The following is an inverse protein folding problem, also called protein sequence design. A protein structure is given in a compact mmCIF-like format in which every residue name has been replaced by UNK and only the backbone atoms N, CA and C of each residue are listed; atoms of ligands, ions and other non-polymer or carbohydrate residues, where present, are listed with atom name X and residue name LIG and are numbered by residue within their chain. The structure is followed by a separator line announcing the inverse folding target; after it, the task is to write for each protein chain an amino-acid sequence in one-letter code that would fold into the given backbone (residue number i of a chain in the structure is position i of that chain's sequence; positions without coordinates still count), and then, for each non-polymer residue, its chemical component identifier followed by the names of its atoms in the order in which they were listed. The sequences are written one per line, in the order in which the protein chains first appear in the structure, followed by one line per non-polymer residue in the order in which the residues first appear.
data_IF_869386048128
#
_entry.id   IF_869386048128
#
_cell.length_a   1.000
_cell.length_b   1.000
_cell.length_c   1.000
_cell.angle_alpha   90.00
_cell.angle_beta   90.00
_cell.angle_gamma   90.00
#
_symmetry.space_group_name_H-M   'P 1'
#
loop_
_entity.id
_entity.type
_entity.pdbx_description
1 polymer ?
#
# COMPACT_ATOMS: atom_id res chain seq x y z
N UNK A 1 -17.04 -3.17 3.11
CA UNK A 1 -15.83 -2.31 4.00
C UNK A 1 -15.49 -3.76 4.54
N UNK A 2 -14.21 -4.18 4.69
CA UNK A 2 -14.14 -5.59 5.69
C UNK A 2 -12.49 -5.36 6.36
N UNK A 3 -12.86 -5.97 7.55
CA UNK A 3 -11.29 -5.74 8.52
C UNK A 3 -10.36 -6.81 7.82
N UNK A 4 -9.02 -6.42 6.97
CA UNK A 4 -7.92 -7.26 6.87
C UNK A 4 -6.84 -7.22 7.93
N UNK A 5 -6.04 -8.20 7.88
CA UNK A 5 -4.91 -8.21 8.57
C UNK A 5 -3.88 -8.38 7.94
N UNK A 6 -2.11 -8.19 7.76
CA UNK A 6 -1.45 -8.49 7.23
C UNK A 6 0.14 -8.35 8.04
N UNK A 7 0.76 -8.46 7.91
CA UNK A 7 2.48 -8.38 7.68
C UNK A 7 3.40 -8.33 6.99
N UNK A 8 4.97 -7.85 7.23
CA UNK A 8 5.95 -8.03 6.70
C UNK A 8 5.86 -9.69 6.55
N UNK A 9 6.86 -10.02 5.70
CA UNK A 9 7.22 -11.74 5.89
C UNK A 9 7.82 -12.25 6.82
N UNK A 10 9.01 -11.56 7.92
CA UNK A 10 8.97 -12.38 8.98
C UNK A 10 8.09 -11.80 9.87
N UNK A 11 6.93 -11.23 9.71
CA UNK A 11 5.75 -11.06 10.68
C UNK A 11 6.37 -10.17 11.98
N UNK A 12 7.54 -9.70 12.03
CA UNK A 12 7.63 -9.11 13.51
C UNK A 12 6.49 -7.39 13.50
N UNK A 13 6.56 -7.16 12.28
CA UNK A 13 5.34 -6.08 11.86
C UNK A 13 3.80 -6.39 11.49
N UNK A 14 2.92 -6.07 12.29
CA UNK A 14 1.46 -7.27 12.22
C UNK A 14 0.77 -5.51 11.87
N UNK A 15 -0.13 -6.11 11.34
CA UNK A 15 -1.37 -4.70 11.03
C UNK A 15 -2.89 -5.21 11.03
N UNK A 16 -3.93 -4.46 11.16
CA UNK A 16 -5.24 -4.71 10.31
C UNK A 16 -5.69 -3.06 10.01
N UNK A 17 -6.25 -3.24 8.59
CA UNK A 17 -6.65 -2.23 8.34
C UNK A 17 -8.39 -2.68 7.70
N UNK A 18 -9.15 -1.78 7.85
CA UNK A 18 -10.52 -1.56 6.51
C UNK A 18 -10.48 -1.29 5.37
N UNK A 19 -10.93 -1.91 4.62
CA UNK A 19 -10.55 -1.63 3.32
C UNK A 19 -11.87 -2.46 2.31
N UNK A 20 -11.88 -1.20 1.61
CA UNK A 20 -12.73 -2.02 0.86
C UNK A 20 -11.86 -2.44 -0.98
N UNK A 21 -11.61 -3.77 -1.16
CA UNK A 21 -10.63 -4.20 -2.12
C UNK A 21 -11.33 -3.97 -3.59
N UNK A 22 -12.44 -3.73 -3.61
CA UNK A 22 -13.28 -3.70 -5.01
C UNK A 22 -13.47 -2.32 -5.40
N UNK A 23 -13.89 -1.64 -4.82
CA UNK A 23 -14.25 0.18 -4.56
C UNK A 23 -13.48 0.92 -3.89
N UNK A 24 -12.37 1.91 -4.26
CA UNK A 24 -12.23 2.00 -5.71
C UNK A 24 -11.16 0.89 -6.34
N UNK A 25 -10.89 -0.17 -5.33
CA UNK A 25 -10.13 -1.22 -5.24
C UNK A 25 -8.45 -0.98 -5.25
N UNK A 26 -7.53 -1.63 -6.15
CA UNK A 26 -6.09 -1.47 -5.76
C UNK A 26 -5.30 -0.62 -6.70
N UNK A 27 -3.91 -0.68 -6.74
CA UNK A 27 -3.38 -0.09 -7.52
C UNK A 27 -2.14 -0.21 -8.04
N UNK A 28 -1.49 0.32 -9.15
CA UNK A 28 0.02 0.04 -9.57
C UNK A 28 0.13 1.32 -10.47
N UNK A 29 1.26 1.56 -10.01
CA UNK A 29 2.22 2.72 -10.88
C UNK A 29 3.08 2.59 -11.25
N UNK A 30 3.49 3.16 -12.73
CA UNK A 30 4.45 3.32 -13.11
C UNK A 30 5.91 4.14 -12.84
N UNK A 31 5.16 5.09 -12.11
CA UNK A 31 6.72 6.25 -11.44
C UNK A 31 8.04 5.51 -10.78
N UNK A 32 8.70 5.96 -11.10
CA UNK A 32 10.00 5.08 -10.70
C UNK A 32 10.24 4.44 -9.52
N UNK A 33 9.72 5.00 -8.23
CA UNK A 33 9.53 4.66 -6.89
C UNK A 33 8.85 3.33 -7.22
N UNK A 34 7.19 3.15 -7.37
CA UNK A 34 6.60 2.49 -7.55
C UNK A 34 6.99 1.56 -8.27
N UNK A 35 7.50 1.27 -9.28
CA UNK A 35 8.05 0.25 -10.83
C UNK A 35 9.49 -0.24 -9.62
N UNK A 36 10.27 0.38 -9.01
CA UNK A 36 11.27 -0.56 -8.71
C UNK A 36 10.91 -1.16 -7.39
N UNK A 37 9.81 -0.69 -6.41
CA UNK A 37 9.67 -1.58 -5.67
C UNK A 37 8.90 -2.20 -5.67
N UNK A 38 8.12 -2.34 -6.69
CA UNK A 38 7.31 -3.85 -7.50
C UNK A 38 5.94 -3.58 -6.81
N UNK A 39 5.77 -2.06 -6.64
CA UNK A 39 4.47 -1.58 -5.40
C UNK A 39 3.11 -1.91 -6.09
N UNK A 40 2.21 -2.74 -5.06
CA UNK A 40 0.86 -2.86 -5.76
C UNK A 40 0.03 -2.58 -4.05
N UNK A 41 -0.39 -1.50 -4.77
CA UNK A 41 -1.55 -0.59 -3.18
C UNK A 41 -2.52 -0.72 -2.95
N UNK A 42 -3.11 -0.17 -2.09
CA UNK A 42 -4.18 0.20 -1.81
C UNK A 42 -4.36 1.34 -0.06
N UNK A 43 -5.02 2.41 -0.82
CA UNK A 43 -5.43 3.76 -0.03
C UNK A 43 -5.89 3.09 1.21
N UNK A 44 -5.71 3.45 2.62
CA UNK A 44 -6.44 3.24 3.93
C UNK A 44 -6.66 4.65 4.13
N UNK A 45 -7.52 4.91 5.12
CA UNK A 45 -7.59 6.07 6.42
C UNK A 45 -7.17 6.07 7.77
N UNK A 46 -6.47 6.55 8.08
CA UNK A 46 -5.83 6.16 9.19
C UNK A 46 -6.69 5.99 10.34
N UNK A 47 -7.79 6.50 10.43
CA UNK A 47 -8.55 5.87 11.54
C UNK A 47 -9.35 4.66 11.45
N UNK A 48 -8.80 4.16 10.16
CA UNK A 48 -9.31 2.69 9.70
C UNK A 48 -8.28 1.76 9.93
N UNK A 49 -7.13 2.10 10.61
CA UNK A 49 -5.74 1.67 10.15
C UNK A 49 -5.11 1.35 11.56
N UNK A 50 -4.52 0.30 11.93
CA UNK A 50 -3.93 -0.15 13.26
C UNK A 50 -2.73 -0.95 13.01
N UNK A 51 -1.03 -0.40 13.86
CA UNK A 51 -0.33 -1.30 13.89
C UNK A 51 -0.59 -2.01 14.70
N UNK A 52 0.26 -3.67 15.19
CA UNK A 52 -0.38 -4.27 15.70
C UNK A 52 1.13 -5.08 16.81
N UNK A 53 1.85 -4.69 16.09
CA UNK A 53 3.20 -4.65 16.52
C UNK A 53 4.25 -4.74 15.65
N UNK A 54 5.67 -3.91 16.09
CA UNK A 54 6.70 -3.58 15.63
C UNK A 54 7.00 -2.79 14.60
N UNK A 55 6.36 -1.25 15.16
CA UNK A 55 5.87 0.16 14.47
C UNK A 55 7.80 0.41 14.70
N UNK A 56 8.17 -0.08 15.51
CA UNK A 56 10.08 0.00 16.02
C UNK A 56 11.02 -0.58 14.72
N UNK A 57 10.46 -1.30 14.11
CA UNK A 57 10.90 -2.68 13.79
C UNK A 57 11.37 -2.02 11.79
N UNK A 58 9.96 -1.04 11.69
CA UNK A 58 10.18 -0.24 10.27
C UNK A 58 11.16 0.88 10.28
N UNK A 59 12.20 1.14 8.90
CA UNK A 59 12.78 2.61 8.78
C UNK A 59 11.72 3.20 7.71
N UNK A 60 11.67 4.35 8.45
CA UNK A 60 10.92 5.24 7.27
C UNK A 60 11.37 5.38 6.30
N UNK A 61 10.62 5.79 4.80
CA UNK A 61 11.31 5.80 3.63
C UNK A 61 10.87 7.36 2.97
N UNK A 62 9.87 8.14 3.92
CA UNK A 62 9.96 9.28 3.60
C UNK A 62 9.29 10.00 5.16
N UNK A 63 9.41 11.79 5.51
CA UNK A 63 8.84 11.76 6.58
C UNK A 63 7.28 12.02 6.23
N UNK A 64 7.00 11.11 7.50
CA UNK A 64 5.08 11.27 7.88
C UNK A 64 5.36 11.55 8.91
N UNK A 65 3.71 11.82 9.75
CA UNK A 65 3.30 11.94 11.04
C UNK A 65 2.76 10.34 11.32
N UNK A 66 2.61 9.59 10.47
CA UNK A 66 2.11 8.15 10.67
C UNK A 66 2.93 7.61 10.55
N UNK A 67 2.88 5.67 10.79
CA UNK A 67 3.89 5.09 11.05
C UNK A 67 4.15 4.41 9.32
N UNK A 68 5.04 3.95 9.22
CA UNK A 68 5.63 2.84 7.75
C UNK A 68 6.98 3.03 7.59
N UNK A 69 7.20 2.26 6.48
CA UNK A 69 8.47 2.35 5.98
C UNK A 69 8.98 0.59 5.73
N UNK A 70 10.24 0.07 5.82
CA UNK A 70 10.60 -1.35 4.88
C UNK A 70 11.07 -1.78 6.32
N UNK A 71 10.40 -3.13 6.77
CA UNK A 71 10.86 -3.84 7.87
C UNK A 71 12.73 -4.32 8.05
N UNK A 72 13.58 -3.57 8.88
CA UNK A 72 14.63 -3.88 8.71
C UNK A 72 14.97 -5.62 8.91
N UNK A 73 14.25 -6.42 9.07
CA UNK A 73 15.00 -7.33 9.51
C UNK A 73 14.48 -8.16 7.65
N UNK A 74 13.40 -8.07 7.32
CA UNK A 74 13.42 -8.83 6.10
C UNK A 74 13.28 -8.03 4.52
N UNK A 75 12.99 -7.14 4.87
CA UNK A 75 12.83 -6.09 3.53
C UNK A 75 11.34 -5.67 2.77
N UNK A 76 10.94 -6.01 3.58
CA UNK A 76 9.29 -6.10 3.09
C UNK A 76 8.50 -4.47 3.21
N UNK A 77 8.32 -3.75 2.72
CA UNK A 77 6.74 -2.71 3.19
C UNK A 77 5.26 -2.58 3.48
N UNK A 78 5.13 -3.19 4.20
CA UNK A 78 4.17 -3.49 4.20
C UNK A 78 2.80 -2.60 4.23
N UNK A 79 3.14 -1.35 4.65
CA UNK A 79 2.41 0.20 4.79
C UNK A 79 3.84 1.40 4.76
N UNK A 80 2.88 2.71 4.26
CA UNK A 80 3.63 3.65 4.06
C UNK A 80 2.51 4.64 4.28
N UNK A 81 2.76 5.53 5.79
CA UNK A 81 2.23 6.56 5.74
C UNK A 81 2.36 7.62 4.97
N UNK A 82 1.56 8.87 4.54
CA UNK A 82 1.88 10.35 3.59
C UNK A 82 0.49 11.42 4.20
N UNK A 83 1.18 12.05 4.39
CA UNK A 83 0.77 13.26 5.07
C UNK A 83 -0.47 13.84 4.00
N UNK A 84 -1.50 14.98 4.30
CA UNK A 84 -2.55 15.55 3.38
C UNK A 84 -0.94 16.61 2.76
N UNK A 85 -1.67 16.39 1.08
CA UNK A 85 -1.36 17.20 0.09
C UNK A 85 -2.55 17.95 0.04
N UNK A 86 -2.32 18.93 -1.52
CA UNK A 86 -2.99 19.53 -2.17
C UNK A 86 -3.60 18.55 -2.93
N UNK A 87 -3.08 17.60 -3.91
CA UNK A 87 -3.33 16.41 -4.43
C UNK A 87 -4.02 15.00 -3.24
N UNK A 88 -4.63 15.59 -2.32
CA UNK A 88 -4.98 14.45 -1.50
C UNK A 88 -5.80 15.00 0.07
N UNK A 89 -6.68 14.72 0.18
CA UNK A 89 -7.94 15.59 1.11
C UNK A 89 -7.88 14.96 2.76
N UNK A 90 -6.73 14.21 2.54
CA UNK A 90 -6.59 13.89 4.43
C UNK A 90 -4.91 13.24 4.39
N UNK A 91 -4.85 12.92 5.53
CA UNK A 91 -3.67 11.99 5.74
C UNK A 91 -3.71 10.52 5.35
N UNK A 92 -3.16 9.64 4.78
CA UNK A 92 -3.63 8.25 4.70
C UNK A 92 -2.54 7.16 4.54
N UNK A 93 -2.99 5.99 4.64
CA UNK A 93 -1.78 4.80 4.25
C UNK A 93 -1.91 4.05 3.20
N UNK A 94 -1.26 3.77 2.69
CA UNK A 94 -0.56 2.99 1.79
C UNK A 94 -0.29 2.00 1.61
N UNK A 95 -0.99 1.09 2.04
CA UNK A 95 -1.02 -0.54 2.26
C UNK A 95 -0.60 -1.80 1.00
N UNK A 96 0.62 -2.24 1.51
CA UNK A 96 1.07 -3.43 0.43
C UNK A 96 0.15 -4.29 0.30
N UNK A 97 -1.29 -4.65 -0.99
CA UNK A 97 -1.81 -5.88 -0.82
C UNK A 97 -1.26 -6.80 -0.73
N UNK A 98 -0.25 -7.09 -1.34
CA UNK A 98 0.58 -8.17 -0.99
C UNK A 98 0.98 -8.76 0.65
N UNK A 99 0.99 -7.69 1.41
CA UNK A 99 0.83 -8.20 2.91
C UNK A 99 -0.15 -8.38 3.48
N UNK A 100 -0.99 -7.91 3.11
CA UNK A 100 -2.19 -8.43 3.81
C UNK A 100 -2.34 -10.42 3.59
N UNK A 101 -3.13 -10.67 4.52
CA UNK A 101 -2.97 -12.18 4.90
C UNK A 101 -4.50 -12.61 4.41
N UNK A 102 -4.79 -12.50 3.08
CA UNK A 102 -6.04 -12.94 2.15
C UNK A 102 -5.58 -14.11 1.21
N UNK A 103 -6.80 -15.14 0.86
CA UNK A 103 -6.15 -16.30 -0.19
C UNK A 103 -5.98 -15.61 -1.57
N UNK A 104 -5.37 -16.23 -1.92
CA UNK A 104 -5.22 -16.17 -3.76
C UNK A 104 -6.49 -15.79 -4.48
N UNK A 105 -7.63 -16.47 -4.06
CA UNK A 105 -8.50 -16.17 -5.07
C UNK A 105 -9.56 -14.42 -4.83
N UNK A 106 -9.14 -13.86 -3.49
CA UNK A 106 -9.29 -12.68 -3.27
C UNK A 106 -8.16 -11.79 -3.56
N UNK A 107 -7.42 -12.46 -3.88
CA UNK A 107 -6.46 -11.58 -4.73
C UNK A 107 -6.70 -11.36 -5.87
N UNK A 108 -6.69 -12.40 -6.94
CA UNK A 108 -7.35 -12.88 -7.71
C UNK A 108 -8.12 -11.16 -8.80
N UNK A 109 -9.67 -11.48 -7.59
CA UNK A 109 -10.54 -10.99 -7.81
C UNK A 109 -10.13 -9.20 -7.19
N UNK A 110 -8.94 -9.02 -6.85
CA UNK A 110 -9.51 -7.69 -6.87
C UNK A 110 -8.61 -6.32 -7.92
N UNK A 111 -9.58 -5.82 -8.57
CA UNK A 111 -9.15 -4.82 -9.67
C UNK A 111 -8.04 -4.11 -9.69
N UNK A 112 -7.59 -4.07 -10.56
CA UNK A 112 -5.96 -3.37 -10.38
C UNK A 112 -6.13 -1.91 -11.17
N UNK A 113 -6.29 -1.02 -10.89
CA UNK A 113 -5.82 0.47 -11.45
C UNK A 113 -4.45 0.71 -11.85
N UNK A 114 -3.93 0.93 -13.06
CA UNK A 114 -2.50 1.03 -13.61
C UNK A 114 -2.71 2.56 -13.58
N UNK A 115 -1.31 3.48 -13.01
CA UNK A 115 -1.69 4.76 -13.13
C UNK A 115 -0.28 5.10 -13.70
N UNK A 116 -0.10 6.10 -14.43
CA UNK A 116 0.79 7.03 -15.00
C UNK A 116 1.49 8.16 -14.14
N UNK A 117 1.95 7.67 -13.31
CA UNK A 117 2.80 8.63 -12.45
C UNK A 117 3.83 8.98 -12.53
N UNK A 118 4.96 7.92 -13.79
CA UNK A 118 5.56 8.52 -14.43
C UNK A 118 5.99 9.95 -15.35
N UNK A 119 4.57 10.43 -15.70
CA UNK A 119 4.74 11.70 -16.83
C UNK A 119 3.68 12.32 -16.02
N UNK A 120 2.90 12.05 -14.85
CA UNK A 120 2.86 12.99 -13.51
C UNK A 120 1.32 13.31 -13.79
N UNK A 121 0.53 12.45 -14.36
CA UNK A 121 -0.42 12.44 -14.91
C UNK A 121 -1.57 11.64 -14.02
N UNK A 122 -1.01 10.53 -12.98
CA UNK A 122 -1.70 10.08 -12.57
C UNK A 122 -3.10 9.50 -13.07
N UNK A 123 -3.23 9.45 -14.29
CA UNK A 123 -4.44 8.98 -15.24
C UNK A 123 -4.19 7.47 -15.72
N UNK A 124 -5.36 6.92 -15.13
CA UNK A 124 -5.78 5.73 -15.81
C UNK A 124 -4.65 4.77 -17.14
N UNK A 125 -3.93 3.95 -16.68
CA UNK A 125 -3.30 3.60 -18.09
C UNK A 125 -4.70 2.08 -18.59
N UNK A 126 -4.82 1.98 -20.01
CA UNK A 126 -6.01 1.26 -20.63
C UNK A 126 -5.62 0.11 -20.20
N UNK A 127 -4.49 -0.43 -21.26
CA UNK A 127 -3.88 -1.72 -21.17
C UNK A 127 -2.58 -1.93 -19.93
N UNK A 128 -3.12 -2.98 -19.19
CA UNK A 128 -1.87 -3.00 -18.20
C UNK A 128 -0.32 -3.36 -18.80
N UNK A 129 0.81 -2.53 -18.39
CA UNK A 129 1.94 -3.04 -18.83
C UNK A 129 2.57 -4.25 -18.21
N UNK A 130 3.05 -4.57 -19.35
CA UNK A 130 3.71 -5.88 -19.21
C UNK A 130 5.22 -6.01 -17.67
N UNK A 131 5.18 -4.87 -17.62
CA UNK A 131 6.50 -4.58 -16.52
C UNK A 131 5.92 -4.45 -15.16
N UNK A 132 4.58 -4.07 -15.04
CA UNK A 132 3.93 -3.81 -13.85
C UNK A 132 3.23 -5.15 -13.26
#
# INVERSE_FOLDING_TARGET
MKTYQGSCYCRRVTFEAELDLQTPGTYRCNCTSCFKRRWWGIHGKPAQFRVLSGVDELIKLKPAKGPGGVCRHCGVIPFISGDAAEWNEGDYVAINVAALDLDRAELDAAPIAYLDGLHDTWAPIDLAPRYL
#
